data_IF_142847858315
#
_entry.id   IF_142847858315
#
_cell.length_a   1.000
_cell.length_b   1.000
_cell.length_c   1.000
_cell.angle_alpha   90.00
_cell.angle_beta   90.00
_cell.angle_gamma   90.00
#
_symmetry.space_group_name_H-M   'P 1'
#
loop_
_entity.id
_entity.type
_entity.pdbx_description
1 polymer ?
#
# COMPACT_ATOMS: atom_id res chain seq x y z
N UNK A 1 -56.99 11.42 62.54
CA UNK A 1 -55.87 12.13 62.11
C UNK A 1 -54.64 12.15 61.85
N UNK A 2 -53.75 11.52 62.88
CA UNK A 2 -52.56 11.16 62.65
C UNK A 2 -51.67 10.34 61.61
N UNK A 3 -52.57 9.58 61.33
CA UNK A 3 -52.17 8.31 60.62
C UNK A 3 -53.02 8.90 58.65
N UNK A 4 -53.73 9.97 58.77
CA UNK A 4 -53.66 10.35 57.61
C UNK A 4 -53.11 11.66 57.28
N UNK A 5 -52.43 12.04 58.33
CA UNK A 5 -50.92 12.99 58.14
C UNK A 5 -49.89 12.37 57.51
N UNK A 6 -49.15 11.03 58.01
CA UNK A 6 -48.50 10.02 57.65
C UNK A 6 -48.36 9.78 56.58
N UNK A 7 -50.08 9.09 56.21
CA UNK A 7 -50.08 8.48 54.57
C UNK A 7 -49.34 10.00 53.49
N UNK A 8 -50.10 10.98 53.82
CA UNK A 8 -50.00 11.96 52.85
C UNK A 8 -48.55 12.50 52.73
N UNK A 9 -48.08 12.49 54.02
CA UNK A 9 -46.07 12.59 54.24
C UNK A 9 -45.56 11.85 53.19
N UNK A 10 -45.71 10.16 53.69
CA UNK A 10 -45.22 9.16 52.85
C UNK A 10 -45.59 9.20 50.92
N UNK A 11 -47.04 9.96 50.61
CA UNK A 11 -46.68 9.90 49.14
C UNK A 11 -46.02 10.95 48.54
N UNK A 12 -46.19 12.21 49.27
CA UNK A 12 -45.56 13.52 48.95
C UNK A 12 -43.93 12.84 48.71
N UNK A 13 -43.22 12.38 49.92
CA UNK A 13 -41.92 11.91 50.07
C UNK A 13 -41.89 11.00 48.81
N UNK A 14 -42.22 10.01 48.57
CA UNK A 14 -42.38 8.46 47.44
C UNK A 14 -42.21 9.72 45.98
N UNK A 15 -43.04 10.63 45.82
CA UNK A 15 -43.55 11.89 44.48
C UNK A 15 -41.88 12.08 44.27
N UNK A 16 -42.06 13.10 45.61
CA UNK A 16 -39.99 13.48 45.06
C UNK A 16 -39.18 13.11 45.31
N UNK A 17 -38.82 11.80 45.47
CA UNK A 17 -38.04 10.74 45.22
C UNK A 17 -38.41 10.18 43.73
N UNK A 18 -39.49 10.01 43.74
CA UNK A 18 -39.37 9.70 41.95
C UNK A 18 -38.94 10.98 41.09
N UNK A 19 -39.18 11.98 41.24
CA UNK A 19 -38.67 12.97 40.35
C UNK A 19 -37.42 13.07 40.52
N UNK A 20 -36.54 12.90 41.31
CA UNK A 20 -35.08 13.17 41.57
C UNK A 20 -34.51 12.19 40.58
N UNK A 21 -35.33 10.83 41.26
CA UNK A 21 -34.31 9.86 40.42
C UNK A 21 -34.70 9.83 38.46
N UNK A 22 -35.79 10.73 37.88
CA UNK A 22 -36.02 10.35 36.85
C UNK A 22 -35.43 11.58 36.30
N UNK A 23 -34.65 12.94 36.68
CA UNK A 23 -33.51 13.89 36.38
C UNK A 23 -32.87 13.31 36.40
N UNK A 24 -31.78 12.76 37.21
CA UNK A 24 -30.92 11.90 37.60
C UNK A 24 -30.50 10.96 36.55
N UNK A 25 -31.42 9.85 35.74
CA UNK A 25 -31.31 9.45 34.78
C UNK A 25 -31.08 10.27 33.37
N UNK A 26 -32.08 11.19 33.32
CA UNK A 26 -32.12 12.01 32.72
C UNK A 26 -30.57 12.88 32.15
N UNK A 27 -30.11 13.25 33.52
CA UNK A 27 -28.73 14.31 33.67
C UNK A 27 -27.41 12.73 32.69
N UNK A 28 -27.86 11.60 33.43
CA UNK A 28 -26.27 10.34 32.72
C UNK A 28 -26.89 9.87 31.39
N UNK A 29 -27.50 10.16 30.78
CA UNK A 29 -28.27 9.67 29.46
C UNK A 29 -27.80 10.92 28.56
N UNK A 30 -28.03 12.38 29.21
CA UNK A 30 -27.51 13.25 28.55
C UNK A 30 -25.98 13.40 28.48
N UNK A 31 -25.03 13.40 29.58
CA UNK A 31 -23.55 13.01 29.47
C UNK A 31 -23.07 11.85 28.46
N UNK A 32 -23.74 10.51 28.55
CA UNK A 32 -23.66 9.60 27.86
C UNK A 32 -23.64 9.81 26.69
N UNK A 33 -24.87 10.81 26.08
CA UNK A 33 -24.80 10.96 24.48
C UNK A 33 -24.10 12.30 23.90
N UNK A 34 -23.14 13.06 25.01
CA UNK A 34 -22.56 13.93 24.77
C UNK A 34 -21.25 13.52 24.65
N UNK A 35 -20.78 12.50 25.38
CA UNK A 35 -19.41 12.06 24.75
C UNK A 35 -19.67 10.83 23.45
N UNK A 36 -20.87 10.47 23.41
CA UNK A 36 -21.14 9.77 22.02
C UNK A 36 -21.38 10.53 21.03
N UNK A 37 -21.66 11.30 20.77
CA UNK A 37 -21.62 12.25 19.66
C UNK A 37 -20.27 12.87 19.55
N UNK A 38 -19.35 13.37 21.05
CA UNK A 38 -17.94 13.54 20.60
C UNK A 38 -17.06 13.10 20.32
N UNK A 39 -16.75 11.60 20.90
CA UNK A 39 -15.78 10.74 20.65
C UNK A 39 -16.03 9.75 18.84
N UNK A 40 -17.58 9.18 18.93
CA UNK A 40 -17.61 8.22 18.11
C UNK A 40 -16.90 8.69 16.28
N UNK A 41 -17.47 10.27 16.46
CA UNK A 41 -17.34 10.83 15.11
C UNK A 41 -15.94 10.74 14.61
N UNK A 42 -14.93 11.00 15.84
CA UNK A 42 -13.50 11.82 16.11
C UNK A 42 -12.72 9.99 15.63
N UNK A 43 -13.25 8.95 16.23
CA UNK A 43 -12.64 7.63 15.89
C UNK A 43 -12.98 7.68 14.38
N UNK A 44 -13.95 7.38 13.75
CA UNK A 44 -14.68 7.41 12.66
C UNK A 44 -13.59 8.09 11.86
N UNK A 45 -13.38 9.53 12.08
CA UNK A 45 -12.71 10.36 11.43
C UNK A 45 -11.12 9.96 10.78
N UNK A 46 -10.65 9.18 12.14
CA UNK A 46 -9.31 8.66 12.64
C UNK A 46 -8.94 7.77 11.46
N UNK A 47 -10.28 6.83 11.47
CA UNK A 47 -9.97 5.30 10.64
C UNK A 47 -10.08 5.36 9.27
N UNK A 48 -11.12 6.41 8.97
CA UNK A 48 -10.85 6.89 7.02
C UNK A 48 -9.93 7.62 6.78
N UNK A 49 -8.91 8.51 7.86
CA UNK A 49 -7.83 8.97 7.18
C UNK A 49 -7.09 8.22 6.95
N UNK A 50 -6.70 7.12 8.07
CA UNK A 50 -5.44 5.89 8.15
C UNK A 50 -5.91 5.13 6.60
N UNK A 51 -6.93 4.69 6.39
CA UNK A 51 -7.64 3.65 5.47
C UNK A 51 -6.88 4.20 4.29
N UNK A 52 -7.29 5.88 3.98
CA UNK A 52 -6.50 6.26 3.09
C UNK A 52 -5.01 5.83 2.48
N UNK A 53 -4.59 6.21 3.91
CA UNK A 53 -2.67 6.13 3.54
C UNK A 53 -2.44 4.80 3.15
N UNK A 54 -2.98 3.59 4.05
CA UNK A 54 -2.88 2.21 3.66
C UNK A 54 -3.42 1.85 2.22
N UNK A 55 -4.12 2.07 1.32
CA UNK A 55 -4.79 2.34 0.02
C UNK A 55 -3.70 2.59 -0.76
N UNK A 56 -3.34 3.87 -0.33
CA UNK A 56 -2.14 4.39 -1.53
C UNK A 56 -1.00 3.99 -1.40
N UNK A 57 -0.61 3.39 -0.24
CA UNK A 57 0.57 2.40 0.10
C UNK A 57 0.41 1.17 -0.73
N UNK A 58 -0.86 0.48 -0.47
CA UNK A 58 -0.52 -1.15 -0.97
C UNK A 58 -0.45 -0.67 -2.60
N UNK A 59 -1.29 0.32 -3.33
CA UNK A 59 -1.17 0.19 -4.91
C UNK A 59 0.32 0.70 -5.02
N UNK A 60 1.13 1.14 -4.31
CA UNK A 60 2.44 1.56 -4.53
C UNK A 60 3.10 0.32 -4.62
N UNK A 61 2.77 -0.39 -3.76
CA UNK A 61 3.50 -1.89 -3.40
C UNK A 61 3.08 -3.00 -4.61
N UNK A 62 1.67 -2.58 -4.99
CA UNK A 62 1.36 -3.73 -6.01
C UNK A 62 2.07 -2.98 -7.37
N UNK A 63 2.63 -1.91 -7.66
CA UNK A 63 3.31 -1.67 -8.81
C UNK A 63 4.60 -2.19 -9.01
N UNK A 64 5.69 -1.99 -7.74
CA UNK A 64 6.77 -2.46 -7.57
C UNK A 64 6.48 -3.73 -7.73
N UNK A 65 6.19 -4.84 -7.14
CA UNK A 65 5.66 -6.07 -7.34
C UNK A 65 5.62 -6.42 -8.48
N UNK A 66 4.77 -5.66 -9.26
CA UNK A 66 4.39 -5.86 -10.92
C UNK A 66 5.45 -5.89 -11.52
N UNK A 67 6.48 -4.25 -11.13
CA UNK A 67 7.89 -4.29 -11.87
C UNK A 67 8.57 -5.26 -11.41
N UNK A 68 8.68 -5.98 -10.50
CA UNK A 68 9.64 -7.16 -9.93
C UNK A 68 9.36 -8.08 -10.12
N UNK A 69 7.83 -8.78 -11.05
CA UNK A 69 7.84 -10.03 -11.70
C UNK A 69 8.43 -9.53 -13.17
N UNK A 70 8.08 -8.51 -13.46
CA UNK A 70 8.00 -8.23 -14.95
C UNK A 70 9.96 -8.10 -15.27
N UNK A 71 10.54 -7.72 -14.38
CA UNK A 71 11.99 -7.28 -14.12
C UNK A 71 12.46 -9.40 -14.20
N UNK A 72 12.07 -10.06 -13.10
CA UNK A 72 12.37 -11.44 -13.27
C UNK A 72 12.38 -12.47 -14.34
N UNK A 73 10.90 -12.38 -15.31
CA UNK A 73 10.38 -12.66 -16.59
C UNK A 73 11.67 -11.83 -18.02
N UNK A 74 12.08 -10.54 -17.72
CA UNK A 74 12.93 -10.20 -18.79
C UNK A 74 14.41 -10.64 -18.37
N UNK A 75 14.37 -11.01 -17.37
CA UNK A 75 15.75 -11.65 -16.92
C UNK A 75 15.85 -12.81 -17.35
N UNK A 76 15.01 -14.06 -17.20
CA UNK A 76 14.88 -15.27 -17.50
C UNK A 76 14.72 -14.99 -19.23
N UNK A 77 13.71 -14.17 -19.74
CA UNK A 77 14.07 -14.20 -21.24
C UNK A 77 15.54 -13.90 -21.74
N UNK A 78 16.26 -13.42 -21.07
CA UNK A 78 17.72 -12.65 -21.43
C UNK A 78 18.65 -13.75 -21.03
N UNK A 79 18.42 -15.17 -20.06
CA UNK A 79 19.51 -15.73 -20.03
C UNK A 79 19.05 -16.77 -21.00
N UNK A 80 17.83 -17.07 -21.94
CA UNK A 80 17.87 -17.26 -23.23
C UNK A 80 18.35 -17.25 -24.47
N UNK A 81 18.88 -15.60 -24.23
CA UNK A 81 19.94 -15.03 -25.18
C UNK A 81 21.15 -15.04 -25.10
N UNK A 82 21.56 -15.97 -23.89
CA UNK A 82 23.15 -16.54 -23.82
C UNK A 82 23.84 -16.86 -24.79
N UNK A 83 25.04 -16.45 -25.34
CA UNK A 83 25.66 -16.69 -26.59
C UNK A 83 25.03 -16.38 -27.72
N UNK A 84 23.97 -15.61 -28.08
CA UNK A 84 23.42 -15.32 -29.43
C UNK A 84 23.78 -13.55 -29.07
N UNK A 85 23.44 -13.56 -30.57
CA UNK A 85 23.69 -11.45 -30.72
C UNK A 85 22.37 -10.87 -30.91
N UNK A 86 21.71 -10.61 -29.81
CA UNK A 86 20.63 -9.78 -30.32
C UNK A 86 21.10 -8.42 -30.22
N UNK A 87 19.87 -7.56 -30.80
CA UNK A 87 19.85 -6.19 -30.85
C UNK A 87 19.45 -5.88 -29.78
N UNK A 88 20.22 -5.14 -29.05
CA UNK A 88 19.57 -4.55 -27.39
C UNK A 88 19.76 -3.21 -27.22
N UNK A 89 18.27 -2.75 -27.46
CA UNK A 89 17.87 -0.87 -27.37
C UNK A 89 17.93 -1.18 -26.24
N UNK A 90 18.24 0.05 -25.28
CA UNK A 90 18.18 0.86 -24.41
C UNK A 90 18.54 2.10 -24.17
N UNK A 91 17.89 2.82 -23.32
CA UNK A 91 17.75 4.33 -23.55
C UNK A 91 19.49 5.40 -23.44
N UNK A 92 20.15 4.65 -23.44
CA UNK A 92 21.77 5.04 -23.55
C UNK A 92 22.87 3.76 -24.65
N UNK A 93 21.81 3.24 -25.11
CA UNK A 93 22.06 2.45 -25.53
C UNK A 93 22.22 2.86 -27.19
N UNK A 94 23.31 2.56 -28.42
CA UNK A 94 22.92 2.80 -29.89
C UNK A 94 22.28 1.71 -30.19
N UNK A 95 22.28 1.83 -31.38
CA UNK A 95 21.60 0.57 -32.31
C UNK A 95 22.62 -0.64 -32.89
N UNK A 96 23.18 -1.41 -31.87
CA UNK A 96 24.47 -2.04 -32.10
C UNK A 96 24.15 -3.67 -31.75
N UNK A 97 24.42 -4.52 -32.12
CA UNK A 97 24.74 -6.07 -31.82
C UNK A 97 25.58 -6.05 -31.35
N UNK A 98 25.52 -6.88 -30.09
CA UNK A 98 25.92 -7.17 -28.75
C UNK A 98 25.66 -8.80 -28.35
N UNK A 99 26.71 -9.40 -28.09
CA UNK A 99 26.78 -10.51 -27.68
C UNK A 99 26.38 -10.86 -26.28
N UNK A 100 25.37 -11.66 -25.98
CA UNK A 100 24.99 -11.54 -24.25
C UNK A 100 25.73 -12.63 -24.07
N UNK A 101 27.31 -12.49 -23.27
CA UNK A 101 27.95 -13.13 -22.37
C UNK A 101 27.36 -13.82 -21.34
N UNK A 102 26.68 -12.82 -20.21
CA UNK A 102 26.17 -13.14 -18.97
C UNK A 102 24.69 -12.20 -18.34
N UNK A 103 23.99 -13.02 -17.71
CA UNK A 103 22.86 -12.29 -17.16
C UNK A 103 22.18 -12.64 -15.70
N UNK A 104 22.96 -11.90 -14.64
CA UNK A 104 22.34 -11.56 -13.26
C UNK A 104 20.92 -11.49 -13.24
N UNK A 105 20.57 -11.45 -11.89
CA UNK A 105 19.09 -11.05 -11.59
C UNK A 105 19.23 -9.51 -11.62
N UNK A 106 20.01 -8.17 -11.69
CA UNK A 106 19.64 -7.05 -12.15
C UNK A 106 20.61 -6.62 -12.77
N UNK A 107 21.47 -7.33 -13.74
CA UNK A 107 22.90 -6.86 -14.34
C UNK A 107 22.50 -8.14 -15.57
N UNK A 108 23.33 -6.92 -17.00
CA UNK A 108 23.39 -7.85 -18.27
C UNK A 108 24.84 -7.71 -18.27
N UNK A 109 25.63 -8.51 -18.57
CA UNK A 109 26.81 -8.60 -19.03
C UNK A 109 27.17 -8.54 -20.82
N UNK A 110 27.53 -7.89 -21.58
CA UNK A 110 27.69 -7.36 -22.77
C UNK A 110 28.79 -7.67 -23.81
N UNK A 111 29.33 -8.20 -24.36
CA UNK A 111 30.39 -8.35 -25.06
C UNK A 111 30.48 -7.84 -26.45
N UNK A 112 30.94 -7.30 -26.74
CA UNK A 112 31.50 -6.98 -28.37
C UNK A 112 32.75 -6.86 -29.09
N UNK A 113 33.48 -7.46 -30.23
CA UNK A 113 33.88 -7.52 -30.81
C UNK A 113 34.06 -6.67 -31.76
N UNK A 114 35.19 -5.98 -31.67
CA UNK A 114 35.27 -4.36 -33.01
C UNK A 114 35.98 -5.50 -33.94
N UNK A 115 36.10 -4.46 -35.29
CA UNK A 115 36.49 -5.04 -36.52
C UNK A 115 38.26 -4.85 -36.53
N UNK A 116 39.04 -4.56 -35.04
CA UNK A 116 40.13 -4.94 -35.16
C UNK A 116 40.48 -5.94 -34.04
N UNK A 117 39.25 -7.06 -33.86
CA UNK A 117 39.55 -7.98 -32.58
C UNK A 117 39.75 -7.57 -31.11
N UNK A 118 39.67 -6.26 -30.95
CA UNK A 118 39.41 -5.91 -29.56
C UNK A 118 37.91 -6.08 -28.85
N UNK A 119 38.09 -7.01 -27.92
CA UNK A 119 36.76 -7.05 -27.22
C UNK A 119 36.67 -6.10 -26.21
N UNK A 120 35.18 -5.35 -26.02
CA UNK A 120 34.59 -4.84 -25.02
C UNK A 120 34.02 -5.42 -24.17
N UNK A 121 33.79 -4.97 -23.14
CA UNK A 121 32.60 -5.56 -22.02
C UNK A 121 31.87 -4.25 -21.43
N UNK A 122 30.26 -4.11 -21.67
CA UNK A 122 29.59 -3.28 -20.96
C UNK A 122 28.63 -3.69 -20.12
N UNK A 123 28.65 -3.67 -19.10
CA UNK A 123 27.61 -3.70 -17.73
C UNK A 123 26.11 -3.04 -18.09
N UNK A 124 25.19 -3.76 -18.20
CA UNK A 124 24.00 -2.83 -18.11
C UNK A 124 22.37 -3.51 -16.88
N UNK A 125 21.61 -2.44 -16.55
CA UNK A 125 20.68 -3.10 -15.45
C UNK A 125 19.72 -3.59 -16.76
N UNK A 126 19.52 -4.71 -16.16
CA UNK A 126 18.06 -5.32 -16.77
C UNK A 126 17.08 -4.35 -16.77
N UNK A 127 16.46 -3.19 -16.01
CA UNK A 127 15.49 -2.20 -15.96
C UNK A 127 15.60 -1.48 -16.81
N UNK A 128 16.70 -0.97 -17.69
CA UNK A 128 17.01 0.38 -18.25
C UNK A 128 16.88 -0.26 -19.83
N UNK A 129 17.12 -1.34 -20.06
CA UNK A 129 16.71 -2.16 -21.13
C UNK A 129 15.02 -1.73 -21.67
N UNK A 130 15.00 -1.57 -22.92
CA UNK A 130 13.08 -1.24 -23.54
C UNK A 130 13.19 -2.09 -24.17
N UNK A 131 13.90 -2.52 -25.23
CA UNK A 131 13.82 -3.66 -26.53
C UNK A 131 14.62 -4.36 -26.50
N UNK A 132 14.31 -5.95 -27.30
CA UNK A 132 15.32 -6.38 -27.63
C UNK A 132 14.97 -7.36 -29.20
N UNK A 133 15.44 -6.94 -30.03
CA UNK A 133 15.53 -7.47 -30.98
C UNK A 133 16.22 -8.73 -31.88
N UNK A 134 15.69 -10.05 -31.80
CA UNK A 134 16.44 -11.13 -31.93
C UNK A 134 16.19 -11.36 -33.53
N UNK A 135 17.06 -11.41 -34.34
CA UNK A 135 16.94 -12.08 -36.00
C UNK A 135 17.09 -13.68 -35.67
N UNK A 136 15.41 -14.35 -35.62
CA UNK A 136 15.38 -15.79 -35.65
C UNK A 136 15.88 -16.55 -36.87
N UNK A 137 17.11 -16.91 -37.09
CA UNK A 137 17.26 -17.94 -37.64
C UNK A 137 17.07 -19.27 -37.63
#
# INVERSE_FOLDING_TARGET
MTKIINFLTNMLVKKKKMCYNIIKLREKEQGTIMWALGFVPLVIMYYIYHSQKVKKLENKIKRIEQKQKGNKEMSRILKELIGKTPTIIGQVFGTDNWEVVDVDEEWVKLRRVNKKGKEKFKLQRIEDIQTVEFDGE
#
